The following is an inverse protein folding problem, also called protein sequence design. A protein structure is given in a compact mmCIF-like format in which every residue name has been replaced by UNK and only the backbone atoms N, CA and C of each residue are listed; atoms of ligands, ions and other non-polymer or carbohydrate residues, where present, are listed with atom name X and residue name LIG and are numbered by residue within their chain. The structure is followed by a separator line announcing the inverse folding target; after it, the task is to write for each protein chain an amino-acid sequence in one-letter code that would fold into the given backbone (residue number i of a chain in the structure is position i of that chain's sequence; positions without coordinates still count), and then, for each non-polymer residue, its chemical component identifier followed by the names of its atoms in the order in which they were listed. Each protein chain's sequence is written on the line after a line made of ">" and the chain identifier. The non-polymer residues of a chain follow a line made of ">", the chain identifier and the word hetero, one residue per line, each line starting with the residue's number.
data_IF_165387922167
#
_entry.id   IF_165387922167
#
_cell.length_a   1.000
_cell.length_b   1.000
_cell.length_c   1.000
_cell.angle_alpha   90.00
_cell.angle_beta   90.00
_cell.angle_gamma   90.00
#
_symmetry.space_group_name_H-M   'P 1'
#
loop_
_entity.id
_entity.type
_entity.pdbx_description
1 polymer ?
#
# COMPACT_ATOMS: atom_id res chain seq x y z
N UNK A 1 10.70 -0.47 -26.47
CA UNK A 1 9.81 0.41 -25.57
C UNK A 1 9.57 0.17 -24.28
N UNK A 2 9.53 1.49 -23.48
CA UNK A 2 9.33 1.48 -22.17
C UNK A 2 8.52 0.44 -21.27
N UNK A 3 8.71 -0.08 -20.62
CA UNK A 3 7.91 -1.39 -20.10
C UNK A 3 6.35 -0.88 -19.33
N UNK A 4 5.35 -1.04 -19.57
CA UNK A 4 4.33 -0.73 -19.49
C UNK A 4 3.88 -0.60 -18.00
N UNK A 5 4.90 -1.35 -17.49
CA UNK A 5 5.27 -1.23 -15.79
C UNK A 5 5.94 0.06 -15.14
N UNK A 6 6.24 0.75 -16.43
CA UNK A 6 7.15 2.16 -15.52
C UNK A 6 5.95 3.30 -15.57
N UNK A 7 4.94 3.84 -14.76
CA UNK A 7 4.55 4.75 -13.91
C UNK A 7 5.67 5.69 -13.74
N UNK A 8 6.22 6.44 -14.53
CA UNK A 8 6.91 7.52 -14.06
C UNK A 8 6.63 8.78 -13.57
N UNK A 9 7.22 9.25 -12.60
CA UNK A 9 6.74 10.35 -12.20
C UNK A 9 7.89 11.62 -12.40
N UNK A 10 7.33 12.81 -12.86
CA UNK A 10 8.09 14.27 -13.77
C UNK A 10 8.90 14.42 -12.96
N UNK A 11 9.50 14.51 -11.73
CA UNK A 11 10.25 14.85 -10.99
C UNK A 11 11.30 14.47 -10.69
N UNK A 12 11.21 12.70 -10.63
CA UNK A 12 12.35 11.37 -10.97
C UNK A 12 12.67 11.67 -12.07
N UNK A 13 12.62 12.86 -13.35
CA UNK A 13 13.53 12.70 -14.71
C UNK A 13 15.18 12.71 -14.48
N UNK A 14 15.54 13.50 -13.57
CA UNK A 14 16.85 12.82 -13.34
C UNK A 14 17.94 11.60 -12.68
N UNK A 15 16.46 10.81 -12.03
CA UNK A 15 16.71 9.28 -11.34
C UNK A 15 16.54 8.53 -12.79
N UNK A 16 15.70 8.34 -13.49
CA UNK A 16 15.54 7.84 -14.68
C UNK A 16 16.70 7.89 -15.93
N UNK A 17 17.40 9.17 -15.70
CA UNK A 17 18.34 9.35 -16.68
C UNK A 17 19.60 8.71 -16.41
N UNK A 18 19.94 8.93 -14.82
CA UNK A 18 20.87 8.12 -14.32
C UNK A 18 20.68 6.50 -14.04
N UNK A 19 19.70 5.99 -13.92
CA UNK A 19 19.20 4.75 -13.95
C UNK A 19 19.81 4.11 -15.24
N UNK A 20 19.10 4.58 -16.30
CA UNK A 20 19.23 4.41 -17.88
C UNK A 20 20.85 4.02 -18.12
N UNK A 21 21.59 5.35 -17.57
CA UNK A 21 23.25 5.46 -18.08
C UNK A 21 23.25 3.75 -16.71
N UNK A 22 23.57 3.59 -15.93
CA UNK A 22 23.83 3.09 -15.06
C UNK A 22 23.73 1.49 -15.87
N UNK A 23 21.80 1.11 -15.94
CA UNK A 23 21.83 -0.22 -17.25
C UNK A 23 22.54 -0.35 -18.14
N UNK A 24 22.74 0.83 -18.84
CA UNK A 24 24.28 0.86 -19.97
C UNK A 24 25.41 0.04 -19.98
N UNK A 25 25.81 1.19 -18.67
CA UNK A 25 27.27 0.88 -18.22
C UNK A 25 27.00 -0.40 -17.67
N UNK A 26 26.52 -1.27 -17.04
CA UNK A 26 26.23 -2.38 -16.57
C UNK A 26 25.87 -3.78 -17.22
N UNK A 27 25.59 -3.36 -18.29
CA UNK A 27 25.54 -4.09 -20.01
C UNK A 27 26.59 -4.14 -20.50
N UNK A 28 27.31 -3.27 -20.91
CA UNK A 28 28.76 -2.79 -21.25
C UNK A 28 29.76 -3.86 -20.45
N UNK A 29 29.74 -3.74 -19.14
CA UNK A 29 30.52 -4.94 -18.36
C UNK A 29 30.05 -5.72 -18.28
N UNK A 30 28.90 -6.20 -18.15
CA UNK A 30 28.56 -7.96 -18.73
C UNK A 30 28.96 -8.60 -19.90
N UNK A 31 28.89 -7.84 -20.81
CA UNK A 31 29.55 -8.36 -22.59
C UNK A 31 31.06 -8.30 -22.29
N UNK A 32 31.63 -7.65 -21.45
CA UNK A 32 33.37 -7.39 -21.49
C UNK A 32 33.61 -8.39 -20.54
N UNK A 33 33.26 -8.95 -19.96
CA UNK A 33 33.75 -9.87 -18.73
C UNK A 33 33.97 -11.46 -19.14
N UNK A 34 33.78 -11.71 -21.41
CA UNK A 34 34.64 -12.59 -21.73
C UNK A 34 36.11 -12.20 -21.77
N UNK A 35 36.49 -11.08 -21.89
CA UNK A 35 37.80 -10.39 -22.33
C UNK A 35 38.53 -10.19 -21.20
N UNK A 36 38.31 -10.18 -19.90
CA UNK A 36 39.03 -9.59 -18.87
C UNK A 36 38.30 -8.78 -18.08
N UNK A 37 38.28 -8.73 -16.75
CA UNK A 37 38.42 -7.59 -15.97
C UNK A 37 38.52 -6.22 -15.69
N UNK A 38 37.23 -5.27 -16.06
CA UNK A 38 37.94 -4.10 -16.45
C UNK A 38 37.89 -3.41 -14.95
N UNK A 39 38.83 -3.53 -14.05
CA UNK A 39 38.34 -2.76 -13.19
C UNK A 39 38.20 -0.99 -13.13
N UNK A 40 38.58 -0.33 -14.19
CA UNK A 40 38.12 0.82 -14.39
C UNK A 40 36.64 1.24 -14.54
N UNK A 41 36.02 0.58 -15.77
CA UNK A 41 34.22 0.15 -15.11
C UNK A 41 33.91 -0.11 -13.89
N UNK A 42 33.99 -0.99 -13.91
CA UNK A 42 33.63 -1.59 -12.46
C UNK A 42 33.77 -0.41 -11.18
N UNK A 43 34.72 0.21 -11.02
CA UNK A 43 34.53 1.21 -9.80
C UNK A 43 33.84 2.61 -10.35
N UNK A 44 33.77 2.92 -11.66
CA UNK A 44 32.40 3.48 -12.32
C UNK A 44 31.28 3.44 -12.24
N UNK A 45 30.96 2.60 -12.21
CA UNK A 45 29.19 1.62 -11.75
C UNK A 45 29.21 1.67 -10.19
N UNK A 46 30.47 1.45 -9.51
CA UNK A 46 30.31 1.75 -8.05
C UNK A 46 29.91 3.28 -7.57
N UNK A 47 30.27 4.17 -8.52
CA UNK A 47 30.47 5.51 -8.11
C UNK A 47 28.90 6.35 -8.44
N UNK A 48 28.89 5.62 -9.41
CA UNK A 48 27.07 6.10 -10.51
C UNK A 48 26.53 5.62 -9.47
N UNK A 49 26.41 4.43 -8.87
CA UNK A 49 24.94 3.72 -7.98
C UNK A 49 25.32 4.45 -6.06
N UNK A 50 26.48 5.16 -5.75
CA UNK A 50 26.56 5.84 -4.81
C UNK A 50 26.06 7.21 -5.29
N UNK A 51 26.11 7.80 -6.35
CA UNK A 51 25.73 9.17 -7.05
C UNK A 51 24.03 9.39 -7.06
N UNK A 52 23.42 8.12 -7.64
CA UNK A 52 22.16 7.84 -7.87
C UNK A 52 22.01 7.49 -6.29
N UNK A 53 22.41 6.83 -5.49
CA UNK A 53 21.80 6.72 -4.33
C UNK A 53 21.51 8.41 -3.15
N UNK A 54 22.73 9.00 -3.90
CA UNK A 54 22.54 10.17 -2.99
C UNK A 54 21.75 11.12 -3.79
N UNK A 55 21.19 11.44 -4.88
CA UNK A 55 20.25 12.01 -5.69
C UNK A 55 19.01 11.56 -5.57
N UNK A 56 18.95 10.34 -5.31
CA UNK A 56 17.46 9.40 -4.76
C UNK A 56 17.17 10.24 -3.88
N UNK A 57 18.22 10.56 -2.58
CA UNK A 57 17.95 10.93 -1.21
C UNK A 57 17.54 12.02 -1.40
N UNK A 58 18.30 12.96 -1.90
CA UNK A 58 17.89 14.64 -2.16
C UNK A 58 16.64 14.58 -2.65
N UNK A 59 16.64 13.80 -3.89
CA UNK A 59 15.15 14.46 -4.19
C UNK A 59 14.14 14.02 -3.27
N UNK A 60 13.71 13.11 -2.90
CA UNK A 60 12.40 12.80 -1.50
C UNK A 60 12.80 13.31 -0.39
N UNK A 61 14.22 13.68 -0.43
CA UNK A 61 13.94 14.83 1.12
C UNK A 61 13.45 16.13 0.95
N UNK A 62 13.45 16.44 -0.19
CA UNK A 62 12.20 18.01 -0.97
C UNK A 62 11.60 17.55 -2.00
N UNK A 63 10.78 16.44 -1.50
CA UNK A 63 9.32 17.09 -2.04
C UNK A 63 8.29 18.06 -1.73
N UNK A 64 8.12 18.91 -3.42
CA UNK A 64 6.76 19.69 -2.84
C UNK A 64 5.62 18.66 -2.35
N UNK A 65 4.73 19.55 -1.95
CA UNK A 65 3.37 19.28 -1.30
C UNK A 65 2.72 17.83 -2.68
N UNK A 66 2.63 18.30 -4.00
CA UNK A 66 2.33 18.00 -4.95
C UNK A 66 2.99 16.42 -5.64
N UNK A 67 3.84 16.86 -5.24
CA UNK A 67 5.23 15.39 -5.90
C UNK A 67 4.79 14.49 -4.50
N UNK A 68 4.53 14.67 -3.41
CA UNK A 68 3.92 13.92 -2.30
C UNK A 68 2.57 13.15 -2.55
N UNK A 69 2.00 13.99 -3.32
CA UNK A 69 0.62 13.36 -3.02
C UNK A 69 0.55 12.80 -4.47
N UNK A 70 1.97 12.74 -5.94
CA UNK A 70 2.08 11.78 -6.85
C UNK A 70 2.62 10.83 -6.51
N UNK A 71 3.45 10.79 -5.43
CA UNK A 71 4.05 9.60 -4.57
C UNK A 71 3.21 8.93 -4.20
N UNK A 72 2.09 9.37 -3.18
CA UNK A 72 1.09 8.62 -2.09
C UNK A 72 -0.16 8.12 -3.18
N UNK A 73 -0.32 7.85 -4.77
CA UNK A 73 -0.99 7.59 -5.64
C UNK A 73 -0.05 6.61 -6.47
N UNK A 74 0.91 6.46 -6.37
CA UNK A 74 2.01 5.78 -7.18
C UNK A 74 1.31 4.01 -7.65
N UNK A 75 0.75 3.67 -8.78
CA UNK A 75 0.16 3.00 -9.01
C UNK A 75 1.02 1.41 -8.35
N UNK A 76 2.00 1.13 -7.92
CA UNK A 76 2.97 0.34 -7.65
C UNK A 76 2.90 0.83 -6.19
N UNK A 77 2.48 1.31 -5.38
CA UNK A 77 2.23 1.83 -4.25
C UNK A 77 2.35 0.10 -3.41
N UNK A 78 2.73 -0.10 -2.18
CA UNK A 78 2.19 -1.14 -1.79
C UNK A 78 1.19 -1.11 -0.66
N UNK A 79 -0.14 -1.77 -0.96
CA UNK A 79 -1.31 -2.10 -0.51
C UNK A 79 -1.31 -3.06 0.83
N UNK A 80 -2.59 -2.79 1.68
CA UNK A 80 -2.71 -3.74 3.01
C UNK A 80 -2.38 -5.10 3.00
N UNK A 81 -2.52 -5.60 1.71
CA UNK A 81 -2.59 -7.02 1.78
C UNK A 81 -0.62 -7.83 1.56
N UNK A 82 0.01 -6.17 1.15
CA UNK A 82 1.54 -6.43 1.06
C UNK A 82 2.32 -6.13 2.25
N UNK A 83 1.20 -4.97 3.03
CA UNK A 83 2.10 -5.10 4.25
C UNK A 83 1.94 -6.40 5.40
N UNK A 84 0.59 -6.71 4.95
CA UNK A 84 0.02 -8.25 5.99
C UNK A 84 1.05 -9.12 5.46
N UNK A 85 1.63 -9.57 4.14
CA UNK A 85 2.44 -10.53 4.18
C UNK A 85 3.84 -10.30 4.43
N UNK A 86 4.38 -8.95 4.27
CA UNK A 86 5.47 -8.80 4.79
C UNK A 86 5.87 -8.31 6.08
N UNK A 87 4.86 -8.18 7.00
CA UNK A 87 5.16 -8.12 8.64
C UNK A 87 4.64 -8.74 9.18
N UNK A 88 3.44 -9.61 9.19
CA UNK A 88 2.22 -10.28 10.37
C UNK A 88 2.69 -11.87 9.68
N UNK A 89 2.39 -12.31 10.59
CA UNK A 89 2.71 -14.21 10.50
C UNK A 89 0.94 -15.02 10.68
N UNK A 90 0.81 -15.97 10.10
CA UNK A 90 -0.04 -16.69 10.08
C UNK A 90 -1.94 -15.24 10.18
N UNK A 91 -1.54 -14.83 9.05
CA UNK A 91 -2.72 -14.18 9.04
C UNK A 91 -4.41 -15.07 8.35
N UNK A 92 -5.19 -14.82 8.98
CA UNK A 92 -6.55 -15.57 8.84
C UNK A 92 -7.49 -14.71 8.38
N UNK A 93 -7.65 -13.77 7.04
CA UNK A 93 -9.18 -13.36 6.44
C UNK A 93 -10.24 -13.92 7.07
N UNK A 94 -11.12 -12.71 7.76
CA UNK A 94 -12.41 -12.62 8.34
C UNK A 94 -12.91 -12.09 7.33
N UNK A 95 -14.55 -12.29 7.08
CA UNK A 95 -15.15 -11.95 6.24
C UNK A 95 -16.49 -11.49 6.62
N UNK A 96 -17.22 -10.30 6.05
CA UNK A 96 -18.65 -10.33 6.08
C UNK A 96 -19.03 -9.32 7.21
N UNK A 97 -19.99 -8.31 7.51
CA UNK A 97 -20.32 -7.78 8.12
C UNK A 97 -21.45 -8.44 8.99
N UNK A 98 -22.33 -9.63 8.80
CA UNK A 98 -23.11 -10.79 9.40
C UNK A 98 -24.74 -9.18 8.94
N UNK A 99 -24.62 -8.44 7.53
CA UNK A 99 -26.12 -7.86 7.67
C UNK A 99 -26.56 -7.81 5.84
N UNK A 100 -25.34 -7.79 5.28
CA UNK A 100 -25.77 -7.54 3.87
C UNK A 100 -24.51 -7.77 3.36
N UNK A 101 -23.22 -8.11 3.17
CA UNK A 101 -22.77 -8.51 2.80
C UNK A 101 -21.12 -8.21 2.98
N UNK A 102 -19.63 -9.06 2.19
CA UNK A 102 -18.69 -8.83 2.79
C UNK A 102 -17.90 -8.00 1.16
N UNK A 103 -17.87 -6.33 1.48
CA UNK A 103 -17.11 -5.36 0.81
C UNK A 103 -15.63 -5.67 0.79
N UNK A 104 -15.39 -6.21 -0.40
CA UNK A 104 -13.79 -6.50 -0.68
C UNK A 104 -13.11 -5.16 -0.39
N UNK A 105 -13.03 -4.08 -0.79
CA UNK A 105 -12.92 -2.78 -0.18
C UNK A 105 -12.29 -2.59 1.25
N UNK A 106 -12.18 -3.49 2.03
CA UNK A 106 -11.43 -3.93 3.56
C UNK A 106 -11.52 -5.03 3.60
N UNK A 107 -10.17 -5.35 3.81
CA UNK A 107 -9.28 -6.54 4.49
C UNK A 107 -9.66 -6.43 6.04
N UNK A 108 -10.43 -7.21 6.65
CA UNK A 108 -10.01 -7.75 8.48
C UNK A 108 -10.18 -9.10 8.52
N UNK A 109 -8.93 -9.32 9.26
CA UNK A 109 -8.52 -10.80 9.87
C UNK A 109 -7.65 -10.30 10.53
N UNK A 110 -7.51 -11.88 11.67
CA UNK A 110 -6.19 -11.96 12.65
C UNK A 110 -5.10 -11.99 12.40
N UNK A 111 -3.82 -11.52 13.14
CA UNK A 111 -2.83 -12.33 12.51
C UNK A 111 -2.16 -12.04 13.93
N UNK A 112 -0.28 -12.19 13.78
CA UNK A 112 0.44 -12.31 14.57
C UNK A 112 1.54 -11.61 14.32
N UNK A 113 2.02 -10.31 15.18
CA UNK A 113 3.00 -9.61 15.35
C UNK A 113 4.04 -9.48 16.05
N UNK A 114 4.92 -10.24 16.08
CA UNK A 114 5.66 -11.07 16.60
C UNK A 114 5.30 -12.16 17.67
N UNK A 115 4.92 -11.82 18.99
CA UNK A 115 4.63 -13.14 19.91
C UNK A 115 3.12 -12.39 20.31
N UNK A 116 2.74 -11.27 19.74
CA UNK A 116 1.34 -10.39 20.06
C UNK A 116 0.25 -10.75 18.73
N UNK A 117 -0.75 -11.28 19.54
CA UNK A 117 -1.96 -11.51 18.55
C UNK A 117 -2.42 -10.25 18.31
N UNK A 118 -3.44 -9.79 16.79
CA UNK A 118 -3.65 -8.42 16.58
C UNK A 118 -5.09 -8.55 15.63
N UNK A 119 -5.73 -7.81 15.44
CA UNK A 119 -6.99 -7.60 14.35
C UNK A 119 -6.67 -6.74 13.61
N UNK A 120 -6.12 -6.84 12.55
CA UNK A 120 -5.93 -6.15 11.21
C UNK A 120 -7.57 -5.54 10.38
N UNK A 121 -7.32 -4.26 10.54
CA UNK A 121 -8.44 -3.74 9.12
C UNK A 121 -7.53 -2.92 8.39
N UNK A 122 -7.89 -2.92 6.73
CA UNK A 122 -7.07 -2.13 6.31
C UNK A 122 -7.98 -1.73 4.45
N UNK A 123 -7.89 -0.77 3.91
CA UNK A 123 -8.40 -0.57 2.86
C UNK A 123 -7.46 -1.20 1.99
N UNK A 124 -8.29 -1.73 0.36
CA UNK A 124 -7.83 -2.61 -0.62
C UNK A 124 -8.04 -2.28 -1.55
N UNK A 125 -7.45 -1.74 -2.36
CA UNK A 125 -7.60 -1.19 -3.78
C UNK A 125 -7.54 -1.98 -5.08
N UNK A 126 -6.45 -3.35 -4.67
CA UNK A 126 -6.68 -3.89 -6.28
C UNK A 126 -5.43 -3.79 -6.69
N UNK A 127 -4.47 -4.64 -7.29
CA UNK A 127 -3.07 -4.74 -8.25
C UNK A 127 -3.62 -4.49 -9.68
N UNK A 128 -4.90 -5.27 -10.38
CA UNK A 128 -4.90 -5.58 -11.62
C UNK A 128 -6.43 -4.99 -11.67
N UNK A 129 -6.86 -4.66 -13.05
CA UNK A 129 -7.94 -4.09 -13.27
C UNK A 129 -9.77 -4.96 -12.82
N UNK A 130 -9.72 -5.81 -12.91
CA UNK A 130 -10.62 -7.13 -12.28
C UNK A 130 -10.69 -7.11 -10.60
N UNK A 131 -9.31 -7.07 -9.91
CA UNK A 131 -9.37 -6.68 -8.58
C UNK A 131 -9.49 -5.51 -8.07
N UNK A 132 -9.09 -4.18 -8.94
CA UNK A 132 -9.96 -2.71 -8.43
C UNK A 132 -11.44 -2.49 -8.89
N UNK A 133 -11.45 -2.93 -9.46
CA UNK A 133 -13.35 -3.47 -9.99
C UNK A 133 -13.82 -3.99 -8.97
N UNK A 134 -13.34 -5.08 -8.40
CA UNK A 134 -14.22 -5.78 -7.14
C UNK A 134 -13.84 -5.32 -6.13
N UNK A 135 -12.99 -4.74 -5.48
CA UNK A 135 -12.57 -3.40 -4.40
C UNK A 135 -13.01 -2.49 -4.71
N UNK A 136 -14.14 -2.35 -5.55
CA UNK A 136 -14.28 -0.74 -5.83
C UNK A 136 -13.16 0.41 -5.76
N UNK A 137 -11.53 0.28 -6.33
CA UNK A 137 -10.46 1.73 -6.07
C UNK A 137 -10.12 1.37 -4.55
N UNK A 138 -10.86 0.58 -3.38
CA UNK A 138 -10.55 0.76 -2.16
C UNK A 138 -11.35 1.89 -1.62
N UNK A 139 -12.29 2.28 -2.11
CA UNK A 139 -13.44 2.85 -2.03
C UNK A 139 -14.53 2.04 -0.96
N UNK A 140 -14.90 1.98 0.15
CA UNK A 140 -15.82 0.97 0.93
C UNK A 140 -17.22 1.50 1.03
N UNK A 141 -17.77 0.72 0.99
CA UNK A 141 -19.46 0.87 0.82
C UNK A 141 -19.92 0.84 2.51
N UNK A 142 -20.67 1.14 3.19
CA UNK A 142 -21.42 0.97 4.26
C UNK A 142 -21.41 -0.48 4.47
N UNK A 143 -21.46 -1.67 4.02
CA UNK A 143 -21.28 -2.67 5.02
C UNK A 143 -19.56 -3.04 4.91
N UNK A 144 -18.78 -2.58 4.38
CA UNK A 144 -17.37 -2.46 4.90
C UNK A 144 -16.89 -1.86 5.93
N UNK A 145 -17.49 -0.51 6.13
CA UNK A 145 -17.39 0.03 8.06
C UNK A 145 -18.26 -0.83 8.31
N UNK A 146 -19.25 -1.53 8.62
CA UNK A 146 -20.08 -2.39 9.49
C UNK A 146 -18.95 -3.82 9.71
N UNK A 147 -18.25 -4.38 8.48
CA UNK A 147 -17.71 -5.31 8.94
C UNK A 147 -16.02 -4.69 10.23
N UNK A 148 -16.06 -3.82 9.65
CA UNK A 148 -14.94 -2.71 10.09
C UNK A 148 -14.97 -2.89 11.48
N UNK A 149 -15.74 -2.36 12.42
CA UNK A 149 -16.51 -2.11 13.03
C UNK A 149 -16.67 -3.01 14.27
N UNK A 150 -17.37 -4.36 13.31
CA UNK A 150 -17.72 -5.50 13.95
C UNK A 150 -16.64 -6.42 14.07
N UNK A 151 -15.69 -6.20 14.09
CA UNK A 151 -14.32 -6.82 13.61
C UNK A 151 -13.55 -6.10 15.21
N UNK A 152 -13.24 -4.65 15.31
CA UNK A 152 -13.03 -4.26 16.25
C UNK A 152 -13.43 -4.03 17.29
N UNK A 153 -14.93 -4.73 18.02
CA UNK A 153 -15.41 -5.22 18.51
C UNK A 153 -15.44 -6.19 18.93
N UNK A 154 -15.11 -7.11 18.31
CA UNK A 154 -14.81 -8.88 18.45
C UNK A 154 -12.96 -8.80 19.10
N UNK A 155 -12.33 -7.38 18.25
CA UNK A 155 -10.85 -7.61 18.97
C UNK A 155 -10.90 -6.94 20.63
N UNK A 156 -11.74 -6.03 20.75
CA UNK A 156 -12.34 -5.73 22.00
C UNK A 156 -12.30 -6.44 22.96
N UNK A 157 -13.62 -7.05 22.77
CA UNK A 157 -13.52 -8.09 23.69
C UNK A 157 -12.68 -9.13 24.16
N UNK A 158 -12.16 -9.83 22.88
CA UNK A 158 -10.90 -10.49 23.34
C UNK A 158 -9.32 -9.68 23.83
N UNK A 159 -9.42 -8.30 24.35
CA UNK A 159 -7.58 -7.65 24.48
C UNK A 159 -6.92 -7.68 23.27
N UNK A 160 -7.93 -7.78 22.10
CA UNK A 160 -6.43 -7.81 20.80
C UNK A 160 -6.67 -6.70 20.69
N UNK A 161 -4.91 -5.77 20.47
CA UNK A 161 -4.76 -4.89 19.86
C UNK A 161 -5.66 -4.53 18.32
N UNK A 162 -5.69 -3.10 17.92
CA UNK A 162 -6.26 -3.09 16.62
C UNK A 162 -4.88 -2.82 15.67
N UNK A 163 -4.59 -3.03 14.41
CA UNK A 163 -3.90 -2.06 13.33
C UNK A 163 -5.00 -1.97 12.55
N UNK A 164 -4.76 -0.48 12.11
CA UNK A 164 -5.81 -0.20 10.94
C UNK A 164 -4.49 0.42 9.97
N UNK A 165 -4.65 0.09 8.95
CA UNK A 165 -4.35 0.27 7.33
C UNK A 165 -5.44 1.58 6.41
N UNK A 166 -4.53 2.98 6.26
CA UNK A 166 -5.84 3.85 5.84
C UNK A 166 -4.96 4.11 4.96
N UNK A 167 -5.65 3.30 3.74
CA UNK A 167 -5.34 3.61 1.77
C UNK A 167 -6.87 3.87 0.98
N UNK A 168 -7.31 4.66 1.48
CA UNK A 168 -8.49 5.42 0.09
C UNK A 168 -8.78 6.18 -0.20
N UNK A 169 -9.18 6.63 -1.35
CA UNK A 169 -9.49 7.59 -1.58
C UNK A 169 -10.56 8.90 -0.91
N UNK A 170 -11.50 7.75 -0.74
CA UNK A 170 -12.72 8.14 0.16
C UNK A 170 -13.47 6.89 0.01
N UNK A 171 -14.84 7.37 1.17
CA UNK A 171 -15.91 6.29 0.90
C UNK A 171 -16.94 6.10 -0.38
N UNK A 172 -17.25 5.06 -0.73
CA UNK A 172 -17.95 5.35 -2.01
C UNK A 172 -19.24 5.96 -2.48
N UNK A 173 -19.24 6.72 -3.30
CA UNK A 173 -19.83 7.66 -3.55
C UNK A 173 -21.31 7.70 -4.45
N UNK A 174 -22.01 6.33 -4.01
CA UNK A 174 -23.08 6.06 -4.82
C UNK A 174 -24.48 6.09 -4.23
N UNK A 175 -25.36 5.91 -5.04
CA UNK A 175 -26.83 6.03 -4.76
C UNK A 175 -27.02 5.02 -3.72
N UNK A 176 -26.84 3.30 -4.20
CA UNK A 176 -27.04 2.19 -3.66
C UNK A 176 -25.99 2.44 -1.97
N UNK A 177 -24.91 3.14 -2.19
CA UNK A 177 -24.24 3.25 -0.52
C UNK A 177 -24.70 4.33 0.56
N UNK A 178 -25.89 5.51 0.00
CA UNK A 178 -26.61 6.75 -0.06
C UNK A 178 -27.83 5.71 0.67
N UNK A 179 -28.63 5.03 0.48
CA UNK A 179 -29.84 3.76 0.50
C UNK A 179 -29.43 3.43 1.73
N UNK A 180 -28.11 2.65 1.81
CA UNK A 180 -27.70 2.00 2.71
C UNK A 180 -26.75 2.75 4.09
N UNK A 181 -27.00 4.20 4.03
CA UNK A 181 -26.94 5.00 5.52
C UNK A 181 -25.29 4.95 5.27
N UNK A 182 -24.83 5.29 4.33
CA UNK A 182 -23.26 5.72 4.36
C UNK A 182 -22.43 6.39 5.37
N UNK A 183 -23.10 7.94 5.84
CA UNK A 183 -23.16 8.79 6.63
C UNK A 183 -23.45 8.24 7.74
N UNK A 184 -24.64 7.88 8.06
CA UNK A 184 -24.72 7.02 9.38
C UNK A 184 -23.79 6.34 9.94
N UNK A 185 -23.69 5.26 8.79
CA UNK A 185 -22.26 4.10 9.50
C UNK A 185 -21.16 4.74 9.66
N UNK A 186 -20.69 5.55 9.12
CA UNK A 186 -19.34 6.25 9.15
C UNK A 186 -19.23 6.86 10.65
N UNK A 187 -20.69 7.87 10.98
CA UNK A 187 -21.03 8.10 12.57
C UNK A 187 -20.82 7.38 13.59
N UNK A 188 -21.49 5.95 13.68
CA UNK A 188 -21.73 5.25 14.18
C UNK A 188 -20.11 4.55 14.38
N UNK A 189 -19.49 4.40 13.28
CA UNK A 189 -18.13 4.25 13.42
C UNK A 189 -17.32 4.94 14.23
N UNK A 190 -17.28 5.95 14.05
CA UNK A 190 -16.22 6.88 14.72
C UNK A 190 -16.69 7.22 16.32
N UNK A 191 -17.90 7.18 16.35
CA UNK A 191 -18.75 6.89 17.98
C UNK A 191 -18.16 5.84 18.59
N UNK A 192 -17.95 4.38 18.07
CA UNK A 192 -18.10 3.88 18.46
C UNK A 192 -16.64 3.27 19.16
N UNK A 193 -15.32 3.36 17.67
CA UNK A 193 -14.02 3.63 17.70
C UNK A 193 -13.76 4.43 19.00
N UNK A 194 -14.25 5.17 19.39
CA UNK A 194 -13.71 6.14 20.66
C UNK A 194 -14.26 6.12 21.99
N UNK A 195 -14.96 4.63 22.14
CA UNK A 195 -15.31 3.53 22.87
C UNK A 195 -14.54 2.30 23.24
N UNK A 196 -13.55 2.48 22.46
CA UNK A 196 -12.85 0.93 22.52
C UNK A 196 -12.13 0.63 23.36
N UNK A 197 -12.41 -0.12 24.26
CA UNK A 197 -11.57 -0.76 25.44
C UNK A 197 -9.93 -1.94 24.84
N UNK A 198 -9.66 -1.12 24.07
CA UNK A 198 -8.42 -1.85 23.73
C UNK A 198 -7.48 -0.90 22.36
N UNK A 199 -6.10 -0.69 22.10
CA UNK A 199 -5.18 -0.12 21.47
C UNK A 199 -5.67 -0.16 20.07
N UNK A 200 -5.45 0.85 18.92
CA UNK A 200 -5.85 0.91 17.68
C UNK A 200 -4.87 2.17 17.18
#
# INVERSE_FOLDING_TARGET
>A
MPNPSEHRLPFEAPIYEMETRLTEMEASYAKNRAGGENPGLAEQIRRLRRELAGLKRVIYANLEPWQTVQVSRHPQRPQTRNYIDLIFDQFLELHGDRAIGDDKAIVTGLAHLGDGKVMIVGHQKGKNLAERTACNFGCAHPEGYRKALLKMRMAAKFGLPIVSFIDTPGAYPGIAAEERGQASVIAESLMAMSQLDTPI
#
